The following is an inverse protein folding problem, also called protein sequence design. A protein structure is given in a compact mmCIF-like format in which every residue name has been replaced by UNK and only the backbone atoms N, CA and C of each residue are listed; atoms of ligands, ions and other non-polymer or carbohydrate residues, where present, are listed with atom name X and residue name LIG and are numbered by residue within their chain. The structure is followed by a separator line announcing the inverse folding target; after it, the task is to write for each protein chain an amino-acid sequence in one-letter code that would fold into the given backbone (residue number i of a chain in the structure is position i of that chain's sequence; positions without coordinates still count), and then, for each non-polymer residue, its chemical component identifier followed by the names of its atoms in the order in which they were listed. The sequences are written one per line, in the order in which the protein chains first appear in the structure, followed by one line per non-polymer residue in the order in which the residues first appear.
data_IF_545622881199
#
_entry.id   IF_545622881199
#
_cell.length_a   1.000
_cell.length_b   1.000
_cell.length_c   1.000
_cell.angle_alpha   90.00
_cell.angle_beta   90.00
_cell.angle_gamma   90.00
#
_symmetry.space_group_name_H-M   'P 1'
#
loop_
_entity.id
_entity.type
_entity.pdbx_description
1 polymer ?
#
# COMPACT_ATOMS: atom_id res chain seq x y z
N UNK A 1 -9.25 -49.79 22.17
CA UNK A 1 -9.55 -49.63 20.24
C UNK A 1 -9.26 -47.92 20.83
N UNK A 2 -7.34 -48.07 20.48
CA UNK A 2 -7.14 -46.05 20.79
C UNK A 2 -6.98 -45.57 19.25
N UNK A 3 -7.59 -44.42 19.86
CA UNK A 3 -7.58 -43.20 18.66
C UNK A 3 -5.78 -42.38 18.78
N UNK A 4 -5.36 -42.43 17.87
CA UNK A 4 -4.13 -41.62 17.95
C UNK A 4 -4.37 -40.48 17.70
N UNK A 5 -3.73 -39.16 18.51
CA UNK A 5 -4.06 -37.52 18.04
C UNK A 5 -2.72 -37.80 17.15
N UNK A 6 -3.23 -37.40 15.81
CA UNK A 6 -1.97 -36.72 15.20
C UNK A 6 -1.51 -35.11 15.18
N UNK A 7 -0.53 -34.43 16.13
CA UNK A 7 -0.24 -33.53 16.23
C UNK A 7 0.26 -32.71 15.21
N UNK A 8 -0.42 -31.59 14.89
CA UNK A 8 0.14 -30.82 13.61
C UNK A 8 1.04 -30.18 14.16
N UNK A 9 2.61 -29.70 13.46
CA UNK A 9 3.32 -29.06 13.85
C UNK A 9 3.34 -27.62 13.56
N UNK A 10 3.06 -27.13 13.48
CA UNK A 10 3.10 -25.58 13.02
C UNK A 10 4.57 -25.30 12.79
N UNK A 11 5.38 -25.30 11.78
CA UNK A 11 6.66 -24.33 11.23
C UNK A 11 6.71 -23.23 11.85
N UNK A 12 7.20 -22.13 12.75
CA UNK A 12 7.34 -21.07 13.43
C UNK A 12 8.57 -20.53 12.07
N UNK A 13 8.52 -20.37 10.93
CA UNK A 13 9.38 -19.15 10.51
C UNK A 13 9.83 -18.43 11.58
N UNK A 14 10.35 -18.49 11.96
CA UNK A 14 11.60 -17.08 13.07
C UNK A 14 12.27 -16.81 11.79
N UNK A 15 11.99 -15.24 11.51
CA UNK A 15 12.98 -14.21 10.68
C UNK A 15 13.91 -13.70 12.09
N UNK A 16 15.02 -13.93 11.94
CA UNK A 16 15.71 -13.60 12.53
C UNK A 16 16.48 -12.34 11.95
N UNK A 17 16.25 -11.42 13.03
CA UNK A 17 16.74 -9.65 12.29
C UNK A 17 18.76 -9.65 13.35
N UNK A 18 19.31 -10.01 12.59
CA UNK A 18 20.26 -10.21 12.63
C UNK A 18 20.97 -8.36 12.73
N UNK A 19 21.21 -7.76 13.78
CA UNK A 19 22.04 -6.80 14.27
C UNK A 19 23.54 -6.29 14.26
N UNK A 20 23.79 -6.33 13.20
CA UNK A 20 25.29 -5.61 12.91
C UNK A 20 25.85 -4.57 13.54
N UNK A 21 26.44 -4.42 14.36
CA UNK A 21 26.42 -2.81 15.47
C UNK A 21 27.79 -2.60 14.67
N UNK A 22 27.86 -1.69 13.76
CA UNK A 22 29.31 -1.43 13.50
C UNK A 22 29.68 0.01 14.26
N UNK A 23 31.01 -0.20 14.74
CA UNK A 23 31.84 0.40 15.66
C UNK A 23 32.54 1.52 14.07
N UNK A 24 32.13 2.79 14.44
CA UNK A 24 32.28 4.04 13.89
C UNK A 24 33.32 4.46 14.92
N UNK A 25 34.24 4.83 13.89
CA UNK A 25 35.85 5.25 14.71
C UNK A 25 35.86 6.56 14.12
N UNK A 26 36.27 7.63 15.39
CA UNK A 26 36.01 8.83 15.45
C UNK A 26 37.43 9.35 14.70
N UNK A 27 37.38 10.14 13.86
CA UNK A 27 38.58 10.71 13.25
C UNK A 27 38.09 12.40 13.29
N UNK A 28 38.61 13.03 14.41
CA UNK A 28 38.72 14.29 14.62
C UNK A 28 39.75 15.23 13.61
N UNK A 29 38.88 16.15 13.00
CA UNK A 29 39.73 17.07 12.31
C UNK A 29 39.78 18.26 13.07
N UNK A 30 40.66 18.80 13.66
CA UNK A 30 40.94 20.06 14.18
C UNK A 30 40.94 21.49 12.54
N UNK A 31 40.74 22.35 12.99
CA UNK A 31 41.69 23.50 11.56
C UNK A 31 40.85 24.69 12.28
N UNK A 32 41.71 25.37 13.01
CA UNK A 32 41.75 26.66 13.52
C UNK A 32 42.09 27.55 12.47
N UNK A 33 40.77 28.61 12.50
CA UNK A 33 41.56 30.01 11.69
C UNK A 33 40.37 31.38 12.49
N UNK A 34 41.01 32.06 13.19
CA UNK A 34 41.21 33.33 13.86
C UNK A 34 40.79 34.76 12.73
N UNK A 35 39.74 36.09 13.50
CA UNK A 35 40.02 37.00 12.96
C UNK A 35 38.96 37.71 12.53
N UNK A 36 38.33 38.58 13.29
CA UNK A 36 38.31 39.87 13.59
C UNK A 36 37.13 40.45 13.82
N UNK A 37 36.92 41.00 14.92
CA UNK A 37 36.40 42.54 15.10
C UNK A 37 35.82 43.30 14.62
N UNK A 38 34.80 43.82 14.61
CA UNK A 38 34.02 45.18 15.27
C UNK A 38 32.68 45.73 15.11
N UNK A 39 32.09 46.27 15.98
CA UNK A 39 31.38 48.08 16.08
C UNK A 39 29.66 47.21 16.25
N UNK A 40 29.64 47.66 17.60
CA UNK A 40 27.81 48.12 18.14
C UNK A 40 28.10 49.42 17.48
N UNK A 41 26.90 50.03 17.09
CA UNK A 41 26.12 50.92 18.16
C UNK A 41 25.02 50.44 18.42
N UNK A 42 24.41 50.79 19.77
CA UNK A 42 23.35 52.25 20.19
C UNK A 42 21.74 51.50 20.15
N UNK A 43 21.49 51.08 21.32
CA UNK A 43 19.66 51.25 21.02
C UNK A 43 19.54 53.00 20.95
N UNK A 44 18.05 52.84 20.99
CA UNK A 44 17.03 53.40 21.87
C UNK A 44 15.64 53.02 22.02
N UNK A 45 15.65 53.16 23.66
CA UNK A 45 14.19 53.59 24.11
C UNK A 45 13.19 53.19 23.77
N UNK A 46 12.31 52.68 25.06
CA UNK A 46 11.11 52.06 25.21
C UNK A 46 9.73 53.06 24.74
N UNK A 47 8.68 52.57 24.54
CA UNK A 47 7.12 53.33 24.21
C UNK A 47 6.54 51.97 24.94
N UNK A 48 6.15 52.09 25.77
CA UNK A 48 4.81 51.25 26.09
C UNK A 48 3.55 51.62 25.62
N UNK A 49 3.25 50.06 24.93
CA UNK A 49 2.15 49.66 24.15
C UNK A 49 1.47 48.88 24.71
N UNK A 50 0.13 49.15 25.25
CA UNK A 50 -0.71 48.10 26.22
C UNK A 50 -1.09 47.05 25.24
N UNK A 51 -0.96 46.32 26.54
CA UNK A 51 -1.90 44.35 26.44
C UNK A 51 -3.08 44.40 25.40
N UNK A 52 -3.16 44.21 24.15
CA UNK A 52 -4.24 43.55 23.74
C UNK A 52 -3.91 41.98 23.75
N UNK A 53 -4.30 41.64 24.39
CA UNK A 53 -4.69 39.58 24.28
C UNK A 53 -5.57 39.88 22.98
N UNK A 54 -5.31 39.70 22.05
CA UNK A 54 -5.89 38.59 20.66
C UNK A 54 -5.57 37.33 20.75
N UNK A 55 -6.59 36.77 21.31
CA UNK A 55 -7.04 35.44 21.42
C UNK A 55 -7.13 35.14 19.93
N UNK A 56 -6.20 34.74 19.80
CA UNK A 56 -6.12 34.01 17.86
C UNK A 56 -7.37 32.83 18.13
N UNK A 57 -8.56 33.47 17.88
CA UNK A 57 -9.19 32.41 17.45
C UNK A 57 -9.10 31.22 16.74
N UNK A 58 -8.62 30.11 17.12
CA UNK A 58 -8.65 28.64 16.55
C UNK A 58 -9.02 28.92 15.11
N UNK A 59 -8.99 28.58 13.75
CA UNK A 59 -9.80 28.51 13.15
C UNK A 59 -10.33 26.96 12.49
N UNK A 60 -11.27 27.09 13.12
CA UNK A 60 -12.08 25.63 12.96
C UNK A 60 -11.98 25.38 11.65
N UNK A 61 -11.40 23.74 11.85
CA UNK A 61 -11.08 22.74 11.08
C UNK A 61 -12.38 22.72 10.19
N UNK A 62 -12.32 22.85 9.11
CA UNK A 62 -13.67 22.47 8.02
C UNK A 62 -14.21 21.26 7.74
N UNK A 63 -15.74 21.00 8.46
CA UNK A 63 -16.42 19.41 8.81
C UNK A 63 -16.23 18.60 7.49
N UNK A 64 -15.52 18.69 6.46
CA UNK A 64 -15.27 17.73 5.43
C UNK A 64 -13.56 17.85 5.22
N UNK A 65 -12.86 18.17 6.30
CA UNK A 65 -11.43 17.75 6.06
C UNK A 65 -10.95 16.55 7.38
N UNK A 66 -10.19 15.72 6.91
CA UNK A 66 -9.82 14.82 7.61
C UNK A 66 -8.88 15.76 8.92
N UNK A 67 -9.15 15.60 10.39
CA UNK A 67 -8.75 15.90 11.67
C UNK A 67 -7.14 15.86 11.82
N UNK A 68 -6.69 14.71 11.25
CA UNK A 68 -5.60 14.50 11.12
C UNK A 68 -4.37 15.08 10.48
N UNK A 69 -4.93 14.73 8.92
CA UNK A 69 -3.92 15.19 7.70
C UNK A 69 -4.07 16.32 7.30
N UNK A 70 -5.57 16.65 7.47
CA UNK A 70 -5.81 18.21 7.13
C UNK A 70 -6.03 18.29 5.43
N UNK A 71 -6.30 16.95 4.84
CA UNK A 71 -7.24 16.83 3.48
C UNK A 71 -8.47 16.60 3.27
N UNK A 72 -8.79 16.54 2.25
CA UNK A 72 -10.58 15.82 2.20
C UNK A 72 -10.13 14.92 0.89
N UNK A 73 -8.74 14.54 0.44
CA UNK A 73 -8.98 13.56 -0.91
C UNK A 73 -9.52 12.20 -0.70
N UNK A 74 -10.37 12.05 -1.17
CA UNK A 74 -11.09 10.89 -0.98
C UNK A 74 -10.96 9.97 -2.08
N UNK A 75 -9.75 10.59 -2.96
CA UNK A 75 -9.75 9.94 -4.79
C UNK A 75 -7.94 8.77 -4.11
N UNK A 76 -8.05 9.33 -3.12
CA UNK A 76 -6.08 8.29 -2.87
C UNK A 76 -6.87 7.52 -1.83
N UNK A 77 -6.82 6.34 -2.27
CA UNK A 77 -6.86 5.23 -1.84
C UNK A 77 -5.57 4.60 -0.80
N UNK A 78 -4.50 5.42 -0.71
CA UNK A 78 -3.39 5.18 0.43
C UNK A 78 -3.65 5.93 1.84
N UNK A 79 -4.98 7.11 1.86
CA UNK A 79 -5.55 7.27 3.02
C UNK A 79 -6.69 6.84 3.36
N UNK A 80 -7.46 5.65 2.71
CA UNK A 80 -8.43 5.42 2.72
C UNK A 80 -9.60 6.24 2.62
N UNK A 81 -10.88 5.37 2.99
CA UNK A 81 -11.95 6.13 2.65
C UNK A 81 -12.17 7.53 3.92
N UNK A 82 -12.21 8.65 3.74
CA UNK A 82 -12.83 9.47 4.53
C UNK A 82 -14.30 9.59 5.07
N UNK A 83 -13.97 9.21 6.18
CA UNK A 83 -15.79 9.31 7.01
C UNK A 83 -15.97 10.36 7.97
N UNK A 84 -17.23 10.61 8.28
CA UNK A 84 -17.55 11.67 9.46
C UNK A 84 -18.27 11.21 10.33
N UNK A 85 -18.01 11.36 11.72
CA UNK A 85 -18.92 11.23 12.92
C UNK A 85 -19.13 12.15 13.86
N UNK A 86 -20.52 12.69 14.21
CA UNK A 86 -20.42 14.03 14.94
C UNK A 86 -19.92 14.89 14.53
N UNK A 87 -18.52 15.53 14.67
CA UNK A 87 -17.56 16.57 14.38
C UNK A 87 -16.29 16.17 13.97
N UNK A 88 -15.92 14.77 13.88
CA UNK A 88 -14.73 14.19 13.44
C UNK A 88 -14.75 13.71 11.92
N UNK A 89 -13.98 14.11 11.54
CA UNK A 89 -13.78 13.86 10.26
C UNK A 89 -12.50 13.29 9.94
N UNK A 90 -12.24 11.57 9.20
CA UNK A 90 -11.02 11.62 9.56
C UNK A 90 -10.90 10.32 8.56
N UNK A 91 -9.68 10.38 7.68
CA UNK A 91 -9.30 8.89 6.54
C UNK A 91 -8.81 7.78 7.60
N UNK A 92 -9.63 6.78 6.96
CA UNK A 92 -9.09 5.25 7.85
C UNK A 92 -7.86 4.71 8.02
N UNK A 93 -7.37 5.22 7.13
CA UNK A 93 -5.56 4.91 7.31
C UNK A 93 -4.75 6.05 8.57
N UNK A 94 -5.23 7.24 8.57
CA UNK A 94 -5.28 8.38 9.46
C UNK A 94 -5.25 7.62 10.82
N UNK A 95 -6.68 7.06 11.04
CA UNK A 95 -6.45 6.57 12.10
C UNK A 95 -5.84 5.33 12.87
N UNK A 96 -5.78 3.92 11.95
CA UNK A 96 -4.88 2.85 11.90
C UNK A 96 -3.44 3.28 11.82
N UNK A 97 -2.45 4.49 11.37
CA UNK A 97 -1.56 4.40 11.62
C UNK A 97 -1.08 5.84 12.76
N UNK A 98 -1.70 5.88 13.57
CA UNK A 98 -2.21 6.08 14.62
C UNK A 98 -1.75 5.93 15.65
N UNK A 99 -0.73 5.60 16.13
CA UNK A 99 -0.20 4.17 17.21
C UNK A 99 -1.09 4.76 19.15
N UNK A 100 -1.04 5.93 19.09
CA UNK A 100 -2.04 6.58 20.41
C UNK A 100 -2.90 5.57 20.30
N UNK A 101 -3.95 5.68 19.14
CA UNK A 101 -5.28 5.04 19.09
C UNK A 101 -5.28 3.91 19.38
N UNK A 102 -6.21 2.70 19.68
CA UNK A 102 -6.86 1.37 20.10
C UNK A 102 -8.19 1.54 19.83
N UNK A 103 -8.64 0.47 18.65
CA UNK A 103 -10.14 0.02 18.43
C UNK A 103 -10.23 -0.71 19.68
N UNK A 104 -11.17 0.38 20.56
CA UNK A 104 -11.58 0.01 21.68
C UNK A 104 -13.51 -0.32 21.65
N UNK A 105 -13.94 -0.02 20.58
CA UNK A 105 -15.35 -0.34 19.92
C UNK A 105 -15.32 -1.39 19.34
N UNK A 106 -16.86 -1.66 18.75
CA UNK A 106 -17.04 -3.06 17.50
C UNK A 106 -16.89 -2.26 16.49
N UNK A 107 -16.59 -3.10 15.53
CA UNK A 107 -16.30 -2.92 14.01
C UNK A 107 -17.44 -1.80 13.40
N UNK A 108 -18.41 -1.68 13.80
CA UNK A 108 -19.61 -0.86 13.49
C UNK A 108 -19.81 0.33 14.53
N UNK A 109 -19.10 0.31 15.68
CA UNK A 109 -19.09 1.21 16.56
C UNK A 109 -17.99 2.45 16.12
N UNK A 110 -18.35 4.23 16.57
CA UNK A 110 -17.38 4.79 16.20
C UNK A 110 -16.98 5.19 14.40
N UNK A 111 -15.76 5.27 14.45
CA UNK A 111 -14.93 5.25 12.98
C UNK A 111 -14.50 4.03 12.98
N UNK A 112 -15.03 3.46 12.07
CA UNK A 112 -14.18 1.51 12.39
C UNK A 112 -13.67 1.21 13.82
N UNK A 113 -14.48 1.05 14.43
CA UNK A 113 -13.88 0.72 16.20
C UNK A 113 -13.33 1.50 16.38
N UNK A 114 -12.79 3.08 16.29
CA UNK A 114 -11.99 3.89 16.92
C UNK A 114 -13.67 4.64 17.39
N UNK A 115 -13.56 5.18 18.63
CA UNK A 115 -14.33 5.97 19.59
C UNK A 115 -14.01 7.12 19.42
N UNK A 116 -15.14 7.96 19.35
CA UNK A 116 -14.49 9.50 19.54
C UNK A 116 -14.05 10.22 20.29
N UNK A 117 -14.01 9.53 21.40
CA UNK A 117 -13.35 9.92 23.02
C UNK A 117 -11.68 9.63 22.79
N UNK A 118 -11.70 8.32 22.19
CA UNK A 118 -9.95 8.13 21.96
C UNK A 118 -9.54 8.97 20.94
N UNK A 119 -10.08 9.07 19.74
CA UNK A 119 -10.09 10.06 18.83
C UNK A 119 -9.62 10.75 19.25
N UNK A 120 -10.42 12.12 20.00
CA UNK A 120 -10.36 13.38 20.71
C UNK A 120 -8.76 13.27 21.61
N UNK A 121 -8.66 12.00 22.45
CA UNK A 121 -7.10 11.88 23.36
C UNK A 121 -6.26 11.84 22.32
N UNK A 122 -6.04 11.42 21.29
CA UNK A 122 -4.80 11.29 20.31
C UNK A 122 -4.87 12.85 19.29
N UNK A 123 -6.01 13.24 19.15
CA UNK A 123 -5.75 14.58 18.68
C UNK A 123 -5.18 15.70 19.55
N UNK A 124 -5.35 15.55 20.80
CA UNK A 124 -4.75 16.30 22.19
C UNK A 124 -2.90 16.05 21.59
N UNK A 125 -2.76 14.62 21.94
CA UNK A 125 -1.48 14.37 21.70
C UNK A 125 -0.89 15.12 20.14
N UNK A 126 -1.13 14.84 19.33
CA UNK A 126 -1.00 15.28 18.12
C UNK A 126 -0.52 16.66 17.96
N UNK A 127 -1.61 17.54 18.66
CA UNK A 127 -1.27 18.81 19.11
C UNK A 127 -0.58 19.70 19.24
N UNK A 128 0.98 19.12 20.08
CA UNK A 128 2.29 19.04 20.27
C UNK A 128 3.29 18.37 19.34
N UNK A 129 2.80 17.60 18.69
CA UNK A 129 3.50 16.97 17.70
C UNK A 129 3.84 17.20 16.14
N UNK A 130 5.16 18.11 15.88
CA UNK A 130 5.00 18.39 14.60
C UNK A 130 5.82 17.51 13.78
N UNK A 131 4.87 17.89 12.52
CA UNK A 131 5.55 17.11 11.27
C UNK A 131 6.85 17.48 10.79
N UNK A 132 7.63 16.32 10.52
CA UNK A 132 9.16 16.71 10.12
C UNK A 132 9.51 17.27 9.18
N UNK A 133 8.36 16.74 8.22
CA UNK A 133 8.59 16.92 6.74
C UNK A 133 7.65 18.28 6.29
N UNK A 134 6.64 18.58 6.80
CA UNK A 134 5.84 19.89 6.50
C UNK A 134 5.75 21.02 8.04
N UNK A 135 6.44 20.98 9.04
CA UNK A 135 6.51 21.36 10.13
C UNK A 135 5.25 21.61 10.69
N UNK A 136 3.99 21.15 9.66
CA UNK A 136 3.01 21.45 11.02
C UNK A 136 2.60 21.08 11.81
N UNK A 137 1.77 21.39 12.72
CA UNK A 137 1.02 20.28 13.97
C UNK A 137 0.45 19.25 14.01
N UNK A 138 0.12 18.70 14.42
CA UNK A 138 -0.73 17.12 14.22
C UNK A 138 -0.29 15.78 13.73
N UNK A 139 1.16 15.86 13.67
CA UNK A 139 2.07 14.58 13.36
C UNK A 139 1.85 13.39 14.23
N UNK A 140 0.75 12.86 14.34
CA UNK A 140 0.38 11.44 14.98
C UNK A 140 0.87 10.49 14.42
N UNK A 141 1.39 10.30 13.31
CA UNK A 141 2.17 9.32 12.81
C UNK A 141 3.30 9.21 12.93
N UNK A 142 4.07 8.09 13.47
CA UNK A 142 5.28 8.23 13.60
C UNK A 142 6.04 6.45 13.61
N UNK A 143 7.72 6.78 13.42
CA UNK A 143 8.39 5.58 12.96
C UNK A 143 8.02 5.16 14.52
N UNK A 144 7.74 3.63 14.06
CA UNK A 144 7.81 2.31 15.06
C UNK A 144 9.16 1.90 15.62
N UNK A 145 10.42 2.34 15.29
CA UNK A 145 11.63 2.39 15.97
C UNK A 145 11.44 3.15 17.15
N UNK A 146 11.92 2.02 18.47
CA UNK A 146 11.44 3.06 19.71
C UNK A 146 12.36 4.71 20.07
N UNK A 147 13.56 4.37 19.64
CA UNK A 147 14.75 5.36 19.53
C UNK A 147 14.13 7.01 18.42
N UNK A 148 13.59 6.54 17.69
CA UNK A 148 13.45 7.09 16.55
C UNK A 148 12.20 8.25 17.02
N UNK A 149 12.67 9.58 16.89
CA UNK A 149 11.81 10.73 17.21
C UNK A 149 10.64 11.36 15.77
N UNK A 150 11.00 10.78 14.73
CA UNK A 150 10.12 11.55 13.45
C UNK A 150 8.82 10.82 13.48
N UNK A 151 8.29 11.76 13.60
CA UNK A 151 6.50 11.95 13.19
C UNK A 151 6.16 13.03 12.12
N UNK A 152 4.86 12.43 11.77
CA UNK A 152 4.27 13.11 9.97
C UNK A 152 3.17 12.83 10.21
N UNK A 153 2.48 13.72 9.16
CA UNK A 153 1.11 13.19 8.80
C UNK A 153 1.18 11.75 7.59
N UNK A 154 0.27 11.21 7.74
CA UNK A 154 0.51 9.96 6.65
C UNK A 154 0.76 10.77 5.37
N UNK A 155 -0.32 11.59 4.39
CA UNK A 155 0.60 11.97 3.31
C UNK A 155 1.88 12.69 2.91
N UNK A 156 2.13 13.19 4.01
CA UNK A 156 3.71 13.66 3.98
C UNK A 156 4.71 12.46 4.27
N UNK A 157 4.09 11.29 4.71
CA UNK A 157 5.23 10.41 5.27
C UNK A 157 5.24 9.71 4.07
N UNK A 158 3.80 9.27 2.75
CA UNK A 158 3.96 9.00 1.46
C UNK A 158 4.33 9.49 0.85
N UNK A 159 4.59 10.96 0.52
CA UNK A 159 5.50 11.45 -0.22
C UNK A 159 7.03 11.68 0.24
N UNK A 160 7.28 11.05 1.11
CA UNK A 160 8.90 11.54 1.40
C UNK A 160 9.18 9.54 2.08
N UNK A 161 9.26 8.88 1.20
CA UNK A 161 8.97 7.35 1.04
C UNK A 161 9.38 7.10 2.75
N UNK A 162 8.27 7.17 3.49
CA UNK A 162 7.89 6.20 4.40
C UNK A 162 7.40 5.32 4.19
N UNK A 163 7.64 4.10 5.54
CA UNK A 163 7.08 2.70 4.66
C UNK A 163 5.52 2.44 5.60
N UNK A 164 4.84 1.71 4.92
CA UNK A 164 3.47 1.93 6.15
C UNK A 164 3.54 0.30 5.49
N UNK A 165 2.88 -0.42 6.95
CA UNK A 165 2.37 -1.95 6.66
C UNK A 165 1.03 -1.67 6.56
N UNK A 166 0.23 -1.62 5.76
CA UNK A 166 -1.49 -1.63 5.86
C UNK A 166 -2.30 -3.19 6.14
N UNK A 167 -1.39 -4.07 6.79
CA UNK A 167 -1.84 -5.01 6.95
C UNK A 167 -1.09 -5.41 8.44
N UNK A 168 -2.68 -5.70 9.59
CA UNK A 168 -2.51 -5.75 10.53
C UNK A 168 -0.89 -6.65 11.24
N UNK A 169 -0.08 -6.50 11.97
CA UNK A 169 0.70 -6.85 12.67
C UNK A 169 0.81 -7.10 14.14
N UNK A 170 0.46 -7.93 14.90
CA UNK A 170 0.40 -8.59 16.10
C UNK A 170 -0.26 -7.42 17.03
N UNK A 171 -1.41 -7.07 16.47
CA UNK A 171 -2.05 -6.18 16.47
C UNK A 171 -2.25 -4.52 16.46
N UNK A 172 -1.04 -4.09 15.55
CA UNK A 172 -0.61 -3.48 15.05
C UNK A 172 -0.49 -2.42 13.25
N UNK A 173 -0.67 -1.71 13.37
CA UNK A 173 -0.37 -1.13 12.07
C UNK A 173 1.44 -0.05 11.96
N UNK A 174 2.34 -0.73 11.78
CA UNK A 174 3.23 -0.51 11.84
C UNK A 174 3.67 0.83 10.95
N UNK A 175 4.56 2.04 10.43
CA UNK A 175 5.26 2.50 10.21
C UNK A 175 6.61 3.11 10.28
N UNK A 176 7.30 3.45 9.17
CA UNK A 176 8.99 3.33 9.43
C UNK A 176 9.23 4.63 8.36
N UNK A 177 10.05 5.66 8.82
CA UNK A 177 10.71 6.90 8.13
C UNK A 177 11.16 5.75 7.29
N UNK A 178 12.26 6.67 6.26
CA UNK A 178 12.56 6.62 5.19
C UNK A 178 14.29 5.97 5.53
N UNK A 179 14.50 6.57 6.61
CA UNK A 179 16.01 5.97 7.28
C UNK A 179 15.94 4.34 8.37
N UNK A 180 14.68 4.75 8.25
CA UNK A 180 14.32 2.93 8.89
C UNK A 180 13.55 2.20 8.46
N UNK A 181 13.35 2.41 6.75
CA UNK A 181 12.38 2.04 5.98
C UNK A 181 13.03 0.08 5.78
N UNK A 182 12.13 -0.95 6.38
CA UNK A 182 13.02 -2.32 5.79
C UNK A 182 13.71 -2.20 4.19
N UNK A 183 14.58 -2.55 4.40
CA UNK A 183 15.59 -2.95 3.35
C UNK A 183 14.65 -4.19 2.21
N UNK A 184 14.42 -4.18 1.37
CA UNK A 184 13.62 -5.51 0.42
C UNK A 184 14.93 -5.65 -0.21
N UNK A 185 15.22 -7.17 -0.32
CA UNK A 185 15.97 -7.80 -1.39
C UNK A 185 15.90 -7.60 -2.71
N UNK A 186 16.31 -6.71 -3.29
CA UNK A 186 15.92 -6.61 -4.81
C UNK A 186 17.45 -6.77 -5.43
N UNK A 187 17.27 -8.07 -6.19
CA UNK A 187 18.61 -8.37 -6.84
C UNK A 187 18.88 -7.70 -7.97
N UNK A 188 20.49 -6.98 -8.30
CA UNK A 188 20.67 -6.58 -9.59
C UNK A 188 20.43 -7.04 -10.79
N UNK A 189 19.69 -6.11 -11.55
CA UNK A 189 18.94 -6.94 -12.78
C UNK A 189 20.65 -6.09 -14.16
N UNK A 190 20.80 -7.33 -14.89
CA UNK A 190 21.56 -6.61 -16.12
C UNK A 190 21.26 -6.32 -17.11
N UNK A 191 20.90 -4.82 -17.86
CA UNK A 191 20.75 -4.11 -19.07
C UNK A 191 19.08 -3.86 -18.58
N UNK A 192 18.40 -3.48 -19.69
CA UNK A 192 17.06 -2.70 -20.01
C UNK A 192 16.14 -3.75 -19.16
N UNK A 193 15.80 -4.08 -18.10
CA UNK A 193 14.85 -4.67 -17.57
C UNK A 193 13.22 -3.21 -17.96
N UNK A 194 12.47 -4.06 -18.12
CA UNK A 194 10.99 -3.41 -17.88
C UNK A 194 10.26 -4.03 -17.20
N UNK A 195 9.21 -2.67 -17.05
CA UNK A 195 8.45 -3.18 -15.98
C UNK A 195 7.08 -3.78 -17.08
N UNK A 196 6.50 -4.63 -17.19
CA UNK A 196 5.64 -5.40 -17.84
C UNK A 196 4.29 -4.94 -17.40
N UNK A 197 3.80 -4.08 -16.32
CA UNK A 197 2.55 -3.20 -16.19
C UNK A 197 2.63 -1.97 -17.52
N UNK A 198 3.50 -1.24 -17.02
CA UNK A 198 3.47 -0.31 -18.19
C UNK A 198 4.59 0.27 -19.03
N UNK A 199 5.46 -0.76 -19.18
CA UNK A 199 6.44 -1.09 -20.20
C UNK A 199 7.52 -0.17 -20.30
N UNK A 200 7.49 0.41 -19.22
CA UNK A 200 9.43 1.41 -19.05
C UNK A 200 9.63 0.99 -18.66
N UNK A 201 11.32 1.12 -18.77
CA UNK A 201 12.71 0.99 -18.56
C UNK A 201 12.54 1.06 -16.43
N UNK A 202 12.79 0.33 -16.27
CA UNK A 202 13.15 -0.03 -15.10
C UNK A 202 14.82 0.73 -14.49
N UNK A 203 15.26 1.28 -13.60
CA UNK A 203 16.64 1.63 -13.45
C UNK A 203 16.92 1.50 -11.61
N UNK A 204 18.07 0.95 -11.93
CA UNK A 204 18.96 -0.14 -10.61
C UNK A 204 18.91 1.62 -9.43
N UNK A 205 19.53 2.69 -9.85
CA UNK A 205 19.07 3.43 -9.04
C UNK A 205 18.27 4.08 -8.02
N UNK A 206 17.06 3.46 -8.33
CA UNK A 206 15.55 3.53 -8.28
C UNK A 206 15.13 2.44 -6.99
N UNK A 207 16.15 1.77 -6.71
CA UNK A 207 16.11 0.56 -5.29
C UNK A 207 14.68 0.97 -4.66
N UNK A 208 14.28 1.85 -4.39
CA UNK A 208 13.19 2.12 -3.16
C UNK A 208 12.35 2.22 -3.95
N UNK A 209 11.77 2.16 -5.36
CA UNK A 209 10.34 2.30 -5.99
C UNK A 209 10.59 1.03 -7.22
N UNK A 210 11.43 0.22 -6.96
CA UNK A 210 11.12 -1.39 -7.75
C UNK A 210 10.81 -2.34 -6.26
N UNK A 211 9.94 -3.06 -7.23
CA UNK A 211 9.78 -4.63 -5.91
C UNK A 211 10.11 -5.46 -7.17
N UNK A 212 10.88 -6.68 -6.23
CA UNK A 212 11.11 -8.13 -7.35
C UNK A 212 10.10 -9.18 -6.57
N UNK A 213 9.68 -9.80 -7.59
CA UNK A 213 8.64 -11.04 -7.06
C UNK A 213 9.05 -12.26 -7.00
N UNK A 214 9.17 -13.27 -6.57
CA UNK A 214 10.53 -14.15 -5.93
C UNK A 214 9.49 -15.43 -6.86
N UNK A 215 7.82 -15.41 -7.21
CA UNK A 215 7.23 -16.46 -8.06
C UNK A 215 7.91 -16.54 -9.12
N UNK A 216 8.13 -15.55 -10.24
CA UNK A 216 8.73 -15.47 -11.35
C UNK A 216 9.72 -14.84 -11.77
N UNK A 217 10.68 -14.34 -10.37
CA UNK A 217 11.96 -13.69 -10.89
C UNK A 217 11.80 -12.13 -11.27
N UNK A 218 10.67 -11.60 -11.44
CA UNK A 218 9.90 -10.38 -12.23
C UNK A 218 10.39 -9.20 -11.12
N UNK A 219 10.89 -8.21 -12.08
CA UNK A 219 10.94 -6.79 -11.51
C UNK A 219 9.94 -5.81 -12.08
N UNK A 220 9.09 -4.86 -11.07
CA UNK A 220 8.25 -4.15 -11.23
C UNK A 220 8.67 -2.49 -10.88
N UNK A 221 8.08 -1.27 -11.25
CA UNK A 221 7.65 -0.23 -10.50
C UNK A 221 7.26 -0.80 -9.34
N UNK A 222 6.86 -0.16 -7.97
CA UNK A 222 5.99 -0.48 -7.30
C UNK A 222 4.62 0.34 -7.09
N UNK A 223 4.80 1.79 -7.75
CA UNK A 223 3.52 2.46 -8.41
C UNK A 223 2.79 1.31 -9.08
N UNK A 224 2.92 0.61 -9.93
CA UNK A 224 2.59 -0.14 -11.15
C UNK A 224 1.89 -0.98 -10.09
N UNK A 225 2.69 -2.01 -9.28
CA UNK A 225 1.94 -3.05 -8.43
C UNK A 225 0.90 -2.43 -7.45
N UNK A 226 1.22 -1.16 -6.97
CA UNK A 226 0.47 -0.98 -5.81
C UNK A 226 -1.53 -0.42 -6.71
N UNK A 227 -1.07 0.04 -7.91
CA UNK A 227 -2.21 0.46 -8.56
C UNK A 227 -2.82 -1.27 -9.19
N UNK A 228 -2.89 -2.14 -9.25
CA UNK A 228 -2.72 -3.63 -9.60
C UNK A 228 -3.26 -4.23 -8.20
N UNK A 229 -2.89 -4.15 -6.90
CA UNK A 229 -3.48 -4.62 -5.94
C UNK A 229 -3.95 -3.86 -5.25
N UNK A 230 -4.54 -2.36 -5.89
CA UNK A 230 -5.59 -1.98 -5.04
C UNK A 230 -7.09 -2.13 -6.37
N UNK A 231 -6.72 -2.24 -7.25
CA UNK A 231 -7.67 -2.37 -8.26
C UNK A 231 -8.16 -3.96 -8.82
N UNK A 232 -7.44 -4.51 -8.08
CA UNK A 232 -7.80 -6.11 -8.49
C UNK A 232 -8.44 -6.97 -7.17
N UNK A 233 -8.02 -6.04 -5.85
CA UNK A 233 -8.47 -6.57 -4.34
C UNK A 233 -7.93 -7.98 -3.93
N UNK A 234 -7.91 -8.63 -2.78
CA UNK A 234 -7.24 -9.59 -2.57
C UNK A 234 -8.13 -10.86 -3.47
N UNK A 235 -9.41 -10.87 -3.65
CA UNK A 235 -9.73 -12.24 -3.88
C UNK A 235 -9.49 -12.90 -5.60
N UNK A 236 -8.83 -11.48 -6.16
CA UNK A 236 -8.94 -11.46 -7.48
C UNK A 236 -7.03 -11.43 -7.66
N UNK A 237 -6.33 -10.72 -6.81
CA UNK A 237 -4.85 -10.56 -7.20
C UNK A 237 -3.71 -12.17 -7.60
N UNK A 238 -2.94 -11.71 -8.41
CA UNK A 238 -2.31 -12.71 -8.43
C UNK A 238 -1.32 -11.63 -9.46
N UNK A 239 0.04 -12.84 -9.59
CA UNK A 239 1.09 -12.12 -10.09
C UNK A 239 0.59 -12.05 -11.59
N UNK A 240 1.14 -10.47 -12.23
CA UNK A 240 0.80 -10.00 -13.25
C UNK A 240 1.49 -10.84 -15.06
N UNK A 241 3.11 -11.85 -14.28
CA UNK A 241 3.98 -12.34 -14.97
C UNK A 241 3.25 -14.51 -15.13
N UNK A 242 2.98 -14.67 -13.92
CA UNK A 242 3.34 -16.08 -13.42
C UNK A 242 1.76 -16.64 -12.72
N UNK A 243 0.61 -15.61 -12.76
CA UNK A 243 0.09 -15.81 -12.34
C UNK A 243 -0.88 -16.43 -11.18
N UNK A 244 0.80 -16.46 -10.11
CA UNK A 244 0.78 -16.92 -8.88
C UNK A 244 0.21 -16.04 -7.72
N UNK A 245 -1.10 -16.50 -7.07
CA UNK A 245 -1.72 -15.71 -6.14
C UNK A 245 -1.05 -15.42 -4.75
N UNK A 246 -0.88 -16.98 -4.10
CA UNK A 246 -0.58 -16.71 -2.51
C UNK A 246 0.51 -16.30 -2.62
N UNK A 247 1.68 -16.71 -2.75
CA UNK A 247 3.44 -15.93 -2.95
C UNK A 247 3.17 -14.76 -3.68
N UNK A 248 2.51 -14.38 -4.02
CA UNK A 248 2.45 -13.02 -4.66
C UNK A 248 1.88 -12.07 -3.86
N UNK A 249 0.75 -12.52 -3.15
CA UNK A 249 -0.39 -11.92 -2.13
C UNK A 249 0.46 -11.87 -1.19
N UNK A 250 1.33 -12.36 -0.15
CA UNK A 250 2.01 -12.63 0.57
C UNK A 250 3.71 -11.19 0.26
N UNK A 251 4.15 -11.52 -0.81
CA UNK A 251 5.27 -10.67 -1.24
C UNK A 251 4.27 -8.69 -1.28
N UNK A 252 3.35 -8.81 -1.93
CA UNK A 252 2.98 -7.61 -1.59
C UNK A 252 2.49 -6.69 -0.36
N UNK A 253 2.06 -7.37 0.75
CA UNK A 253 1.40 -7.17 2.03
C UNK A 253 2.76 -7.04 2.62
N UNK A 254 3.69 -8.06 2.44
CA UNK A 254 5.09 -8.20 2.62
C UNK A 254 6.12 -6.55 2.68
N UNK A 255 5.89 -6.30 1.74
CA UNK A 255 6.46 -4.97 0.71
C UNK A 255 5.65 -3.90 1.23
N UNK A 256 4.75 -3.58 2.24
CA UNK A 256 4.05 -2.48 2.45
C UNK A 256 3.19 -1.85 1.39
N UNK A 257 2.47 -3.02 0.35
CA UNK A 257 1.63 -3.11 -0.52
C UNK A 257 -0.05 -2.51 0.04
N UNK A 258 -0.56 -2.05 -0.28
CA UNK A 258 -2.29 -1.76 0.53
C UNK A 258 -2.88 -2.83 -0.80
N UNK A 259 -3.40 -4.02 -0.23
CA UNK A 259 -4.69 -5.12 -0.67
C UNK A 259 -5.37 -4.92 -0.13
N UNK A 260 -6.47 -4.73 -0.29
CA UNK A 260 -7.37 -4.67 -0.01
C UNK A 260 -8.28 -5.45 0.24
N UNK A 261 -9.04 -5.79 0.99
CA UNK A 261 -9.76 -7.50 1.00
C UNK A 261 -11.20 -6.96 0.77
N UNK A 262 -11.32 -7.07 -0.84
CA UNK A 262 -12.81 -7.23 -1.56
C UNK A 262 -12.66 -7.92 -2.85
N UNK A 263 -13.37 -8.00 -3.55
CA UNK A 263 -13.53 -7.86 -5.18
C UNK A 263 -13.06 -7.05 -6.00
N UNK A 264 -13.05 -6.80 -6.97
CA UNK A 264 -12.24 -6.15 -7.77
C UNK A 264 -12.89 -4.88 -8.19
N UNK A 265 -12.43 -3.69 -8.34
CA UNK A 265 -13.05 -2.19 -8.48
C UNK A 265 -14.00 -2.62 -9.35
N UNK A 266 -13.86 -3.44 -10.59
CA UNK A 266 -14.76 -3.21 -12.07
C UNK A 266 -15.86 -3.76 -11.49
N UNK A 267 -15.94 -5.28 -10.72
CA UNK A 267 -17.14 -5.85 -10.43
C UNK A 267 -17.96 -5.01 -9.10
N UNK A 268 -17.41 -3.90 -8.18
CA UNK A 268 -18.38 -3.26 -7.47
C UNK A 268 -18.97 -2.01 -8.33
N UNK A 269 -18.58 -1.48 -8.93
CA UNK A 269 -18.82 -0.38 -9.75
C UNK A 269 -19.83 -0.90 -11.05
N UNK A 270 -20.28 -1.67 -11.26
CA UNK A 270 -21.06 -2.52 -12.15
C UNK A 270 -20.98 -2.29 -13.51
N UNK A 271 -19.73 -1.48 -13.97
CA UNK A 271 -18.58 -1.66 -15.51
C UNK A 271 -18.37 -2.79 -15.69
N UNK A 272 -18.69 -3.72 -15.71
CA UNK A 272 -18.23 -5.40 -15.81
C UNK A 272 -18.66 -4.97 -17.86
N UNK A 273 -17.15 -4.18 -18.23
CA UNK A 273 -16.60 -4.02 -19.69
C UNK A 273 -16.71 -5.57 -20.50
N UNK A 274 -17.08 -6.59 -18.81
CA UNK A 274 -15.93 -8.11 -19.95
C UNK A 274 -17.38 -8.41 -20.73
N UNK A 275 -18.69 -8.03 -20.04
CA UNK A 275 -19.84 -7.81 -20.90
C UNK A 275 -19.85 -7.69 -22.57
N UNK A 276 -18.93 -6.90 -22.91
CA UNK A 276 -18.55 -6.32 -24.11
C UNK A 276 -17.13 -6.94 -24.98
N UNK A 277 -17.14 -7.71 -24.48
CA UNK A 277 -15.77 -8.45 -25.20
C UNK A 277 -16.25 -9.83 -25.74
N UNK A 278 -16.77 -9.75 -27.16
CA UNK A 278 -17.40 -10.72 -27.92
C UNK A 278 -16.05 -11.55 -28.29
N UNK A 279 -15.87 -12.38 -27.51
CA UNK A 279 -15.04 -13.69 -27.39
C UNK A 279 -15.02 -14.55 -28.73
N UNK A 280 -14.66 -14.62 -29.38
CA UNK A 280 -14.30 -15.86 -30.79
C UNK A 280 -13.57 -17.06 -30.40
N UNK A 281 -13.94 -17.81 -31.15
CA UNK A 281 -13.45 -18.94 -31.10
C UNK A 281 -12.64 -19.35 -31.99
N UNK A 282 -11.11 -19.40 -31.19
CA UNK A 282 -9.57 -19.40 -32.12
C UNK A 282 -9.15 -20.75 -32.34
N UNK A 283 -10.05 -21.65 -32.38
CA UNK A 283 -9.73 -22.90 -32.66
C UNK A 283 -9.45 -22.79 -34.46
N UNK A 284 -8.24 -23.66 -35.09
CA UNK A 284 -7.66 -23.34 -36.58
C UNK A 284 -9.11 -23.74 -37.54
N UNK A 285 -9.65 -24.85 -36.92
CA UNK A 285 -11.19 -25.47 -37.56
C UNK A 285 -12.21 -25.15 -36.24
N UNK A 286 -13.32 -24.16 -36.60
CA UNK A 286 -14.10 -24.26 -35.19
C UNK A 286 -15.09 -25.06 -36.43
N UNK A 287 -15.98 -25.70 -34.83
CA UNK A 287 -16.64 -27.05 -35.04
C UNK A 287 -18.25 -26.82 -35.06
N UNK A 288 -18.36 -25.47 -34.59
CA UNK A 288 -19.76 -25.05 -34.23
C UNK A 288 -20.68 -24.43 -35.51
N UNK A 289 -21.60 -24.88 -36.40
CA UNK A 289 -22.22 -24.38 -37.09
C UNK A 289 -22.98 -23.24 -37.62
N UNK A 290 -22.85 -22.42 -35.77
CA UNK A 290 -23.34 -21.58 -36.03
C UNK A 290 -22.17 -20.19 -36.00
N UNK A 291 -20.76 -20.68 -36.03
CA UNK A 291 -20.02 -19.52 -36.06
C UNK A 291 -19.10 -19.57 -35.14
N UNK A 292 -17.88 -18.57 -35.36
CA UNK A 292 -16.79 -18.63 -33.96
C UNK A 292 -17.05 -17.62 -33.41
N UNK A 293 -18.11 -16.59 -33.42
CA UNK A 293 -19.09 -15.76 -32.39
C UNK A 293 -20.24 -16.52 -31.32
N UNK A 294 -20.23 -17.53 -32.00
CA UNK A 294 -21.76 -17.68 -31.37
C UNK A 294 -21.08 -18.80 -29.52
N UNK A 295 -22.23 -18.30 -28.68
CA UNK A 295 -21.69 -18.57 -27.00
C UNK A 295 -22.75 -19.37 -26.56
N UNK A 296 -22.97 -20.68 -26.83
CA UNK A 296 -23.89 -21.61 -26.58
C UNK A 296 -23.88 -21.63 -25.01
N UNK A 297 -25.14 -22.79 -24.94
CA UNK A 297 -24.65 -23.58 -23.77
C UNK A 297 -23.82 -25.04 -23.81
N UNK A 298 -23.31 -25.64 -22.88
CA UNK A 298 -22.76 -27.05 -22.73
C UNK A 298 -21.41 -27.18 -23.94
N UNK A 299 -21.58 -27.81 -25.09
CA UNK A 299 -20.24 -27.98 -26.10
C UNK A 299 -19.76 -26.32 -26.77
N UNK A 300 -21.03 -25.79 -26.83
CA UNK A 300 -20.64 -24.61 -27.86
C UNK A 300 -20.70 -23.55 -26.70
N UNK A 301 -20.25 -23.57 -25.33
CA UNK A 301 -19.98 -22.22 -24.82
C UNK A 301 -17.99 -21.92 -25.51
N UNK A 302 -18.11 -20.98 -25.31
CA UNK A 302 -16.92 -20.03 -25.65
C UNK A 302 -16.13 -20.09 -23.70
N UNK A 303 -14.77 -20.77 -23.97
CA UNK A 303 -14.02 -21.14 -22.86
C UNK A 303 -12.54 -20.32 -22.79
N UNK A 304 -12.70 -19.22 -21.95
CA UNK A 304 -11.69 -18.10 -22.01
C UNK A 304 -10.70 -18.89 -21.82
N UNK A 305 -9.28 -18.33 -22.16
CA UNK A 305 -7.57 -18.85 -21.68
C UNK A 305 -7.34 -18.41 -20.12
N UNK A 306 -7.45 -19.82 -19.10
CA UNK A 306 -7.23 -19.27 -17.56
C UNK A 306 -6.15 -18.50 -17.58
N UNK A 307 -5.13 -18.32 -18.12
CA UNK A 307 -3.95 -17.65 -18.08
C UNK A 307 -4.00 -16.15 -18.13
N UNK A 308 -4.49 -16.06 -19.86
CA UNK A 308 -4.83 -14.43 -20.48
C UNK A 308 -5.95 -13.93 -20.27
N UNK A 309 -7.19 -14.75 -20.17
CA UNK A 309 -8.49 -14.23 -20.44
C UNK A 309 -8.49 -13.68 -21.55
N UNK A 310 -7.75 -13.77 -22.48
CA UNK A 310 -8.00 -12.56 -23.88
C UNK A 310 -8.12 -12.96 -25.07
N UNK A 311 -8.26 -14.40 -25.26
CA UNK A 311 -8.90 -15.46 -26.24
C UNK A 311 -9.77 -16.50 -25.83
N UNK A 312 -10.30 -16.84 -26.49
CA UNK A 312 -11.94 -18.59 -26.02
C UNK A 312 -11.77 -19.25 -27.00
N UNK A 313 -12.51 -20.57 -27.03
CA UNK A 313 -12.60 -21.58 -27.78
C UNK A 313 -13.57 -22.23 -27.17
N UNK A 314 -14.34 -23.03 -28.41
CA UNK A 314 -15.73 -23.68 -27.50
C UNK A 314 -15.19 -24.81 -26.60
N UNK A 315 -15.88 -25.18 -26.19
CA UNK A 315 -15.56 -26.59 -25.60
C UNK A 315 -15.53 -27.45 -26.35
N UNK A 316 -16.23 -27.52 -27.26
CA UNK A 316 -15.98 -29.00 -28.38
C UNK A 316 -15.02 -28.98 -28.98
N UNK A 317 -14.56 -27.40 -29.37
CA UNK A 317 -13.30 -27.47 -30.26
C UNK A 317 -11.79 -27.38 -29.66
N UNK A 318 -12.00 -27.09 -28.91
CA UNK A 318 -10.87 -27.80 -27.40
C UNK A 318 -10.91 -29.14 -27.19
N UNK A 319 -12.03 -29.65 -27.04
CA UNK A 319 -11.83 -31.06 -26.52
C UNK A 319 -11.46 -31.19 -25.08
N UNK A 320 -12.62 -30.03 -24.60
CA UNK A 320 -12.17 -30.07 -23.08
C UNK A 320 -13.36 -31.04 -22.18
N UNK A 321 -12.76 -31.50 -21.21
CA UNK A 321 -13.75 -32.24 -20.25
C UNK A 321 -14.78 -31.26 -19.44
N UNK A 322 -15.65 -32.23 -19.51
CA UNK A 322 -17.39 -31.08 -18.44
C UNK A 322 -16.77 -31.03 -16.94
N UNK A 323 -15.75 -31.97 -16.42
CA UNK A 323 -15.52 -32.22 -15.23
C UNK A 323 -14.09 -31.60 -14.59
N UNK A 324 -13.90 -30.83 -15.62
CA UNK A 324 -12.22 -29.71 -15.28
C UNK A 324 -12.37 -29.13 -16.40
N UNK A 325 -12.18 -28.49 -16.66
CA UNK A 325 -12.37 -27.50 -18.22
C UNK A 325 -10.99 -26.14 -17.92
N UNK A 326 -10.14 -26.81 -17.58
CA UNK A 326 -8.63 -25.96 -17.99
C UNK A 326 -8.54 -25.93 -19.07
N UNK A 327 -8.13 -24.71 -19.93
CA UNK A 327 -7.50 -23.99 -21.25
C UNK A 327 -6.59 -23.22 -21.23
N UNK A 328 -5.71 -23.48 -21.73
CA UNK A 328 -4.61 -22.48 -22.25
C UNK A 328 -4.27 -22.31 -23.42
N UNK A 329 -4.62 -20.80 -24.21
CA UNK A 329 -4.26 -20.88 -25.59
C UNK A 329 -2.38 -20.93 -25.99
N UNK A 330 -2.09 -21.21 -27.34
CA UNK A 330 -1.44 -21.40 -27.67
C UNK A 330 -0.01 -20.40 -27.43
N UNK A 331 -0.03 -19.28 -27.00
CA UNK A 331 0.71 -18.60 -26.49
C UNK A 331 0.78 -18.69 -24.73
N UNK A 332 0.33 -19.52 -23.84
CA UNK A 332 0.01 -19.91 -22.93
C UNK A 332 0.64 -20.53 -22.72
N UNK A 333 1.01 -21.69 -23.66
CA UNK A 333 1.10 -23.34 -23.00
C UNK A 333 2.89 -23.26 -23.46
N UNK A 334 3.28 -22.43 -23.98
CA UNK A 334 5.02 -21.85 -24.18
C UNK A 334 5.18 -21.43 -22.91
N UNK A 335 4.81 -21.29 -21.63
CA UNK A 335 5.50 -20.85 -20.91
C UNK A 335 5.21 -20.71 -19.76
#
# INVERSE_FOLDING_TARGET
MIIDDEDDDEERNDFEIESETSTIIDERFDDDDSITSTSTPSSPIMEDCESSKSVAASKAIPSDVCIFCFQNDQTNYLLGELKSLDEITAHKFCLYFSPGLSQNGEPNEGLWGFLSEDIRKELRRGSFLRCTFCSRKGAVVGCSIPECSVTFHLPCGLENNAFFHYHQKDGLYPSYCSKHRPKLTIPTFRHRALCTICQEYLKNSDRTNLLYTKCCQSYYHRKCLMNVAYHQGEFNLKCPNCNNKEEFISIMKNSGIYVPYREPTWELTGESRLEEIEFRCIATECKCTQGRNFNGDDEWELFSCDRCGSTAIHVSCAGLDEQNPEWFCDSCQTI
#
